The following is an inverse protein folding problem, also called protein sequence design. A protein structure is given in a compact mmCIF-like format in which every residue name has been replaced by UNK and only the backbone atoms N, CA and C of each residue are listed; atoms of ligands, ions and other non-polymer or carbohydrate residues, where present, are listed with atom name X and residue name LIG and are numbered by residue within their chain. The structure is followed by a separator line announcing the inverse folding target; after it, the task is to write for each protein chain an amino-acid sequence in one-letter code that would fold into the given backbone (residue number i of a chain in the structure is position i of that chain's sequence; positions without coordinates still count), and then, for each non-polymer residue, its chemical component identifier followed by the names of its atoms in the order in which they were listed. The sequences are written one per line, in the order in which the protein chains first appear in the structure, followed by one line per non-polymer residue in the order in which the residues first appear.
data_IF_844089507022
#
_entry.id   IF_844089507022
#
_cell.length_a   1.000
_cell.length_b   1.000
_cell.length_c   1.000
_cell.angle_alpha   90.00
_cell.angle_beta   90.00
_cell.angle_gamma   90.00
#
_symmetry.space_group_name_H-M   'P 1'
#
loop_
_entity.id
_entity.type
_entity.pdbx_description
1 polymer ?
#
# COMPACT_ATOMS: atom_id res chain seq x y z
N UNK A 1 -12.62 -12.05 1.07
CA UNK A 1 -11.97 -11.03 2.47
C UNK A 1 -12.85 -9.82 2.56
N UNK A 2 -13.44 -9.82 3.66
CA UNK A 2 -14.51 -8.95 4.68
C UNK A 2 -13.57 -7.22 4.75
N UNK A 3 -14.21 -6.12 4.29
CA UNK A 3 -13.95 -4.96 4.41
C UNK A 3 -13.20 -4.74 5.40
N UNK A 4 -13.86 -5.11 6.48
CA UNK A 4 -13.24 -4.87 7.70
C UNK A 4 -11.93 -5.74 7.76
N UNK A 5 -11.48 -7.16 7.75
CA UNK A 5 -10.68 -7.74 7.91
C UNK A 5 -9.35 -6.55 7.08
N UNK A 6 -9.54 -5.95 5.85
CA UNK A 6 -8.85 -5.13 5.07
C UNK A 6 -9.14 -3.65 6.06
N UNK A 7 -9.44 -3.33 6.74
CA UNK A 7 -10.01 -2.20 7.65
C UNK A 7 -8.45 -2.19 8.58
N UNK A 8 -8.42 -3.46 9.40
CA UNK A 8 -7.67 -3.91 10.18
C UNK A 8 -6.13 -4.32 9.82
N UNK A 9 -6.37 -4.52 8.45
CA UNK A 9 -4.75 -4.93 8.21
C UNK A 9 -4.62 -3.47 7.97
N UNK A 10 -5.25 -2.43 7.01
CA UNK A 10 -4.84 -0.93 6.94
C UNK A 10 -3.99 -0.37 7.96
N UNK A 11 -4.99 -0.51 9.19
CA UNK A 11 -4.64 0.45 10.62
C UNK A 11 -3.69 -0.24 11.23
N UNK A 12 -3.50 -1.74 11.25
CA UNK A 12 -2.13 -2.47 11.84
C UNK A 12 -0.26 -2.07 10.96
N UNK A 13 -0.78 -1.27 9.53
CA UNK A 13 -0.03 -1.59 8.79
C UNK A 13 0.73 -0.04 9.23
N UNK A 14 1.78 -0.09 10.00
CA UNK A 14 3.10 0.90 9.58
C UNK A 14 2.91 2.02 8.16
N UNK A 15 2.08 2.55 8.32
CA UNK A 15 2.12 3.42 6.98
C UNK A 15 3.53 4.22 7.13
N UNK A 16 4.01 4.83 5.98
CA UNK A 16 5.19 5.51 6.15
C UNK A 16 4.28 6.90 5.14
N UNK A 17 4.81 8.20 5.84
CA UNK A 17 4.47 9.09 4.94
C UNK A 17 4.17 9.34 3.58
N UNK A 18 5.61 8.63 2.62
CA UNK A 18 5.65 8.22 1.67
C UNK A 18 4.29 7.46 1.03
N UNK A 19 4.11 6.11 1.70
CA UNK A 19 2.94 5.58 1.29
C UNK A 19 1.36 6.34 1.18
N UNK A 20 1.50 6.89 2.04
CA UNK A 20 0.27 7.87 2.05
C UNK A 20 -0.04 9.19 0.89
N UNK A 21 1.50 9.44 0.67
CA UNK A 21 1.32 10.26 -0.58
C UNK A 21 1.65 9.83 -1.65
N UNK A 22 1.71 8.46 -1.77
CA UNK A 22 1.67 7.91 -3.21
C UNK A 22 0.24 6.88 -2.98
N UNK A 23 -0.20 6.67 -2.39
CA UNK A 23 -1.94 6.43 -2.00
C UNK A 23 -2.72 7.40 -2.81
N UNK A 24 -2.26 8.97 -2.38
CA UNK A 24 -3.27 9.86 -2.37
C UNK A 24 -2.82 10.30 -3.85
N UNK A 25 -1.63 10.39 -4.31
CA UNK A 25 -1.66 10.50 -5.98
C UNK A 25 -1.87 9.62 -7.05
N UNK A 26 -2.00 8.51 -6.59
CA UNK A 26 -2.76 7.69 -7.42
C UNK A 26 -4.57 7.22 -7.25
N UNK A 27 -4.64 8.06 -6.19
CA UNK A 27 -6.16 7.99 -5.96
C UNK A 27 -6.88 9.45 -7.15
N UNK A 28 -5.78 10.73 -6.76
CA UNK A 28 -5.93 12.23 -7.60
C UNK A 28 -5.43 11.74 -8.87
N UNK A 29 -4.57 10.89 -9.60
CA UNK A 29 -4.97 10.56 -10.85
C UNK A 29 -5.95 9.76 -11.33
N UNK A 30 -6.24 8.61 -10.68
CA UNK A 30 -7.38 7.78 -10.94
C UNK A 30 -8.40 8.50 -11.12
N UNK A 31 -8.78 9.65 -10.08
CA UNK A 31 -9.98 10.72 -10.48
C UNK A 31 -9.86 11.43 -11.48
N UNK A 32 -8.83 11.29 -12.09
CA UNK A 32 -8.21 12.77 -13.31
C UNK A 32 -8.52 11.94 -14.30
N UNK A 33 -8.23 10.62 -14.63
CA UNK A 33 -8.79 9.76 -15.35
C UNK A 33 -10.21 8.87 -15.72
N UNK A 34 -10.66 8.31 -14.52
CA UNK A 34 -12.12 8.06 -14.40
C UNK A 34 -13.29 9.23 -13.33
N UNK A 35 -14.34 8.63 -13.40
CA UNK A 35 -15.26 9.12 -12.58
C UNK A 35 -14.70 9.25 -11.33
N UNK A 36 -15.09 10.97 -10.64
CA UNK A 36 -14.06 10.86 -9.00
C UNK A 36 -14.94 9.91 -8.07
N UNK A 37 -16.31 9.09 -8.30
CA UNK A 37 -16.83 8.36 -7.53
C UNK A 37 -16.09 7.17 -7.26
N UNK A 38 -15.66 6.63 -8.59
CA UNK A 38 -14.81 5.52 -9.25
C UNK A 38 -13.24 5.69 -8.99
N UNK A 39 -12.65 6.99 -8.55
CA UNK A 39 -10.94 6.64 -9.18
C UNK A 39 -10.61 6.88 -7.83
N UNK A 40 -11.72 7.02 -6.88
CA UNK A 40 -11.32 6.47 -4.94
C UNK A 40 -10.82 4.51 -5.04
N UNK A 41 -12.33 3.88 -5.09
CA UNK A 41 -11.76 2.56 -5.48
C UNK A 41 -10.46 1.99 -6.36
N UNK A 42 -10.46 2.51 -7.34
CA UNK A 42 -9.61 2.38 -8.37
C UNK A 42 -8.02 2.67 -7.87
N UNK A 43 -8.06 3.75 -7.57
CA UNK A 43 -6.61 4.23 -7.34
C UNK A 43 -5.93 3.69 -6.01
N UNK A 44 -7.26 3.09 -4.93
CA UNK A 44 -6.64 2.17 -3.66
C UNK A 44 -6.53 0.89 -4.36
N UNK A 45 -6.64 0.34 -5.08
CA UNK A 45 -6.33 -1.14 -5.95
C UNK A 45 -5.19 -0.77 -6.66
N UNK A 46 -4.77 -0.07 -7.30
CA UNK A 46 -4.06 0.15 -8.20
C UNK A 46 -2.44 0.64 -7.50
N UNK A 47 -2.65 1.35 -6.12
CA UNK A 47 -1.67 1.61 -5.24
C UNK A 47 -1.50 0.26 -4.60
N UNK A 48 -2.52 -0.71 -4.03
CA UNK A 48 -1.97 -1.57 -3.55
C UNK A 48 -1.34 -3.08 -4.52
N UNK A 49 -1.88 -2.88 -5.35
CA UNK A 49 -1.39 -3.77 -6.61
C UNK A 49 0.45 -3.63 -6.77
N UNK A 50 0.35 -2.23 -6.92
CA UNK A 50 1.90 -1.40 -7.36
C UNK A 50 3.14 -1.10 -5.99
N UNK A 51 2.31 -0.94 -4.89
CA UNK A 51 3.14 -0.53 -3.79
C UNK A 51 2.98 -1.39 -2.79
N UNK A 52 1.64 -2.15 -2.54
CA UNK A 52 2.24 -3.57 -1.37
C UNK A 52 3.06 -4.36 -1.95
N UNK A 53 2.55 -4.83 -2.57
CA UNK A 53 3.79 -5.93 -3.62
C UNK A 53 5.33 -6.03 -3.16
N UNK A 54 5.59 -4.71 -3.27
CA UNK A 54 6.93 -4.07 -4.09
C UNK A 54 7.63 -3.61 -2.58
N UNK A 55 6.96 -3.30 -1.69
CA UNK A 55 6.91 -2.98 -0.12
C UNK A 55 7.13 -4.37 0.92
N UNK A 56 6.20 -5.63 0.68
CA UNK A 56 6.52 -6.74 1.13
C UNK A 56 7.89 -7.40 0.88
N UNK A 57 8.18 -7.15 -0.35
CA UNK A 57 9.41 -7.87 -0.77
C UNK A 57 10.58 -7.67 -0.23
N UNK A 58 10.84 -5.82 -0.03
CA UNK A 58 11.72 -5.14 0.44
C UNK A 58 11.87 -5.33 1.88
N UNK A 59 10.51 -5.44 2.61
CA UNK A 59 10.54 -5.98 4.36
C UNK A 59 11.15 -7.62 4.66
N UNK A 60 10.69 -8.25 3.23
CA UNK A 60 11.26 -10.09 3.90
C UNK A 60 12.76 -9.43 3.42
N UNK A 61 13.50 -9.03 2.06
CA UNK A 61 14.83 -8.63 1.86
C UNK A 61 15.32 -8.16 3.67
N UNK A 62 14.77 -7.01 3.85
CA UNK A 62 15.19 -6.60 5.12
C UNK A 62 15.46 -7.11 6.23
N UNK A 63 14.33 -7.93 6.67
CA UNK A 63 14.37 -9.25 7.38
C UNK A 63 15.14 -10.02 7.61
N UNK A 64 15.57 -10.53 6.39
CA UNK A 64 16.36 -11.80 6.54
C UNK A 64 17.96 -11.32 6.59
N UNK A 65 17.97 -10.30 5.88
CA UNK A 65 19.95 -8.82 6.30
C UNK A 65 20.11 -9.24 7.74
N UNK A 66 18.72 -8.70 8.08
CA UNK A 66 18.90 -8.11 10.03
C UNK A 66 19.23 -9.97 10.76
N UNK A 67 18.44 -10.71 10.17
CA UNK A 67 18.53 -12.32 11.09
C UNK A 67 19.82 -12.46 10.73
N UNK A 68 20.53 -12.34 9.54
CA UNK A 68 22.03 -12.93 9.34
C UNK A 68 23.42 -12.19 10.19
N UNK A 69 22.92 -10.81 10.04
CA UNK A 69 23.93 -9.57 11.25
C UNK A 69 23.83 -10.03 12.41
N UNK A 70 22.98 -10.84 13.11
CA UNK A 70 22.51 -11.15 14.29
C UNK A 70 23.29 -12.45 15.11
N UNK A 71 23.75 -13.35 13.54
CA UNK A 71 24.41 -14.58 13.76
C UNK A 71 25.46 -14.53 13.77
#
# INVERSE_FOLDING_TARGET
MKLNELKEKLLNKKWDLSDLIFLLLFIFLGCTFLTPIAGVPLGTIAFLFLFLDDESDIEEELEDIKQNIDK
#
